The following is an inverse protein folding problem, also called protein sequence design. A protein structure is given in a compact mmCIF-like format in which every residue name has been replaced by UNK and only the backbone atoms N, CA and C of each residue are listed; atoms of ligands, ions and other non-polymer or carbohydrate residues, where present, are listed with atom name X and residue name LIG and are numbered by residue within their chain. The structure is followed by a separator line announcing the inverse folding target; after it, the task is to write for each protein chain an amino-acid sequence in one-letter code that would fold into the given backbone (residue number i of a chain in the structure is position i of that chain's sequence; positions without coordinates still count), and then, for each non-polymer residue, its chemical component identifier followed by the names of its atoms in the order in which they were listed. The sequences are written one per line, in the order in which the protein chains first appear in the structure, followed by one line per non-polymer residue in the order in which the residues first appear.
data_IF_213860070562
#
_entry.id   IF_213860070562
#
_cell.length_a   1.000
_cell.length_b   1.000
_cell.length_c   1.000
_cell.angle_alpha   90.00
_cell.angle_beta   90.00
_cell.angle_gamma   90.00
#
_symmetry.space_group_name_H-M   'P 1'
#
loop_
_entity.id
_entity.type
_entity.pdbx_description
1 polymer ?
#
# COMPACT_ATOMS: atom_id res chain seq x y z
N UNK A 1 -3.69 3.49 2.72
CA UNK A 1 -2.52 3.60 1.65
C UNK A 1 -3.23 3.44 0.35
N UNK A 2 -3.73 2.60 0.01
CA UNK A 2 -4.23 2.68 -1.62
C UNK A 2 -5.53 3.58 -1.91
N UNK A 3 -6.14 4.48 -1.05
CA UNK A 3 -7.40 5.57 -1.75
C UNK A 3 -6.03 6.77 -1.74
N UNK A 4 -4.96 6.81 -0.90
CA UNK A 4 -4.28 8.28 -0.94
C UNK A 4 -3.69 7.85 -2.47
N UNK A 5 -2.92 6.98 -2.64
CA UNK A 5 -2.47 6.34 -4.06
C UNK A 5 -2.97 6.65 -5.20
N UNK A 6 -4.31 6.36 -5.04
CA UNK A 6 -5.53 6.59 -6.27
C UNK A 6 -5.92 7.81 -6.43
N UNK A 7 -5.80 8.67 -5.22
CA UNK A 7 -6.09 9.70 -5.87
C UNK A 7 -5.33 10.32 -6.08
N UNK A 8 -3.81 10.21 -5.87
CA UNK A 8 -2.36 11.07 -6.16
C UNK A 8 -2.57 11.05 -7.68
N UNK A 9 -2.75 9.41 -7.99
CA UNK A 9 -2.23 9.06 -8.90
C UNK A 9 -3.55 10.07 -10.58
N UNK A 10 -4.88 9.66 -9.66
CA UNK A 10 -5.86 10.89 -10.59
C UNK A 10 -5.78 12.39 -10.21
N UNK A 11 -5.29 12.66 -9.42
CA UNK A 11 -5.20 14.80 -9.57
C UNK A 11 -3.45 14.57 -10.88
N UNK A 12 -2.89 13.72 -10.10
CA UNK A 12 -1.49 13.73 -11.14
C UNK A 12 -2.03 13.83 -12.85
N UNK A 13 -2.91 12.85 -12.96
CA UNK A 13 -3.04 12.67 -14.55
C UNK A 13 -3.88 14.15 -14.29
N UNK A 14 -4.81 14.41 -13.76
CA UNK A 14 -5.48 15.58 -13.95
C UNK A 14 -4.84 16.92 -14.15
N UNK A 15 -3.29 17.18 -13.55
CA UNK A 15 -2.64 18.06 -13.54
C UNK A 15 -1.67 18.25 -14.68
N UNK A 16 -1.29 17.03 -15.36
CA UNK A 16 -0.88 17.06 -16.51
C UNK A 16 -1.43 17.27 -17.47
N UNK A 17 -2.81 16.75 -17.85
CA UNK A 17 -3.89 17.24 -18.62
C UNK A 17 -4.21 18.83 -18.66
N UNK A 18 -4.10 19.22 -17.65
CA UNK A 18 -4.67 20.38 -17.10
C UNK A 18 -3.47 21.62 -17.83
N UNK A 19 -1.75 21.18 -17.38
CA UNK A 19 -0.53 21.79 -17.79
C UNK A 19 -0.94 21.78 -19.38
N UNK A 20 -0.79 20.59 -20.19
CA UNK A 20 -0.97 20.66 -21.77
C UNK A 20 -1.85 21.35 -22.44
N UNK A 21 -3.29 21.17 -21.94
CA UNK A 21 -3.84 22.02 -22.31
C UNK A 21 -3.70 23.74 -22.11
N UNK A 22 -2.89 24.25 -21.30
CA UNK A 22 -2.36 25.42 -21.16
C UNK A 22 -1.43 26.14 -21.88
N UNK A 23 -0.75 24.78 -22.15
CA UNK A 23 0.59 25.37 -23.28
C UNK A 23 -0.35 25.53 -24.96
N UNK A 24 -1.33 24.38 -24.95
CA UNK A 24 -1.52 24.32 -26.27
C UNK A 24 -2.68 25.71 -26.56
N UNK A 25 -3.12 26.03 -25.35
CA UNK A 25 -4.41 27.58 -25.97
C UNK A 25 -3.06 28.43 -25.37
N UNK A 26 -1.95 28.67 -24.95
CA UNK A 26 -0.82 29.79 -25.42
C UNK A 26 -0.78 29.22 -26.97
N UNK A 27 0.02 28.72 -26.98
CA UNK A 27 0.19 28.39 -28.62
C UNK A 27 -0.92 29.00 -29.54
N UNK A 28 -2.17 28.91 -29.58
CA UNK A 28 -3.40 28.93 -30.30
C UNK A 28 -3.51 30.84 -29.90
N UNK A 29 -2.96 31.38 -28.58
CA UNK A 29 -3.35 32.79 -28.60
C UNK A 29 -2.31 33.31 -29.08
N UNK A 30 -0.95 32.99 -29.28
CA UNK A 30 0.27 33.46 -29.97
C UNK A 30 -0.24 33.12 -31.38
N UNK A 31 -0.69 32.61 -31.95
CA UNK A 31 -0.68 32.47 -33.23
C UNK A 31 -1.94 33.67 -33.39
N UNK A 32 -3.14 33.56 -32.64
CA UNK A 32 -3.88 34.84 -33.16
C UNK A 32 -3.71 35.81 -32.68
N UNK A 33 -2.61 36.72 -32.07
CA UNK A 33 -2.19 37.82 -31.87
C UNK A 33 -0.90 37.91 -32.88
N UNK A 34 -0.77 37.09 -34.14
CA UNK A 34 0.22 37.78 -34.75
C UNK A 34 -0.60 37.45 -36.12
N UNK A 35 -1.99 37.15 -35.94
CA UNK A 35 -2.96 36.66 -37.14
C UNK A 35 -3.48 38.65 -37.46
N UNK A 36 -3.26 39.14 -38.88
CA UNK A 36 -4.14 40.45 -38.86
C UNK A 36 -5.70 40.95 -38.60
N UNK A 37 -6.31 39.74 -38.56
CA UNK A 37 -7.29 39.52 -38.96
C UNK A 37 -8.22 38.85 -37.61
N UNK A 38 -7.75 38.47 -36.09
CA UNK A 38 -8.26 37.85 -35.23
C UNK A 38 -9.19 38.40 -34.71
N UNK A 39 -10.57 38.07 -34.28
CA UNK A 39 -11.88 38.72 -34.02
C UNK A 39 -11.23 38.95 -32.03
N UNK A 40 -11.33 40.15 -31.93
CA UNK A 40 -11.03 40.72 -30.46
C UNK A 40 -11.95 40.03 -29.62
N UNK A 41 -13.18 39.05 -29.80
CA UNK A 41 -13.87 38.29 -29.10
C UNK A 41 -13.04 37.07 -28.43
N UNK A 42 -12.60 36.13 -29.81
CA UNK A 42 -12.11 34.89 -29.66
C UNK A 42 -10.63 34.99 -29.00
N UNK A 43 -9.96 36.29 -29.14
CA UNK A 43 -8.71 36.49 -28.06
C UNK A 43 -8.58 36.15 -27.00
N UNK A 44 -10.23 37.02 -26.19
CA UNK A 44 -10.64 37.34 -24.90
C UNK A 44 -11.26 36.02 -24.23
N UNK A 45 -11.82 35.37 -25.16
CA UNK A 45 -12.14 34.01 -25.05
C UNK A 45 -11.26 32.87 -24.84
N UNK A 46 -10.38 32.97 -25.42
CA UNK A 46 -8.95 32.22 -25.10
C UNK A 46 -8.58 32.72 -23.98
N UNK A 47 -8.15 33.85 -23.88
CA UNK A 47 -7.46 34.36 -22.10
C UNK A 47 -8.67 34.12 -21.10
N UNK A 48 -9.81 33.84 -21.10
CA UNK A 48 -10.90 33.65 -19.97
C UNK A 48 -10.50 31.53 -19.49
N UNK A 49 -10.46 31.35 -20.99
CA UNK A 49 -10.28 29.87 -20.59
C UNK A 49 -8.86 29.77 -20.51
N UNK A 50 -8.13 30.16 -20.41
CA UNK A 50 -6.57 30.30 -20.27
C UNK A 50 -6.39 30.37 -18.74
N UNK A 51 -6.88 31.14 -18.17
CA UNK A 51 -7.12 31.60 -16.69
C UNK A 51 -7.30 30.68 -15.87
N UNK A 52 -8.74 30.52 -16.50
CA UNK A 52 -9.54 29.48 -15.94
C UNK A 52 -8.75 27.87 -15.43
N UNK A 53 -8.11 27.54 -16.66
CA UNK A 53 -7.28 26.34 -16.35
C UNK A 53 -5.82 26.81 -15.83
N UNK A 54 -5.28 27.28 -15.51
CA UNK A 54 -4.25 28.40 -14.38
C UNK A 54 -4.73 28.13 -13.31
N UNK A 55 -5.85 28.69 -12.75
CA UNK A 55 -6.56 28.32 -11.34
C UNK A 55 -6.98 26.71 -11.22
N UNK A 56 -7.11 26.21 -12.01
CA UNK A 56 -7.49 25.04 -11.63
C UNK A 56 -6.23 24.08 -11.74
N UNK A 57 -5.00 24.28 -12.87
CA UNK A 57 -3.97 23.46 -12.53
C UNK A 57 -3.42 23.82 -11.19
N UNK A 58 -3.60 25.42 -10.11
CA UNK A 58 -2.21 25.44 -9.60
C UNK A 58 -3.41 24.86 -8.26
N UNK A 59 -4.73 24.96 -8.43
CA UNK A 59 -5.33 24.24 -7.01
C UNK A 59 -5.04 22.53 -7.21
N UNK A 60 -5.15 22.08 -8.52
CA UNK A 60 -4.25 20.30 -8.50
C UNK A 60 -3.21 20.16 -8.21
N UNK A 61 -2.58 21.15 -8.26
CA UNK A 61 -1.04 20.79 -7.89
C UNK A 61 -0.87 21.36 -5.98
N UNK A 62 -1.96 21.99 -5.87
CA UNK A 62 -1.78 22.18 -4.16
C UNK A 62 -2.35 21.01 -3.66
N UNK A 63 -3.47 20.40 -4.30
CA UNK A 63 -3.87 18.97 -3.71
C UNK A 63 -3.15 17.98 -3.43
N UNK A 64 -1.87 18.03 -4.95
CA UNK A 64 -1.36 17.22 -4.77
C UNK A 64 -0.24 17.10 -3.89
N UNK A 65 -0.03 18.35 -3.58
CA UNK A 65 1.42 18.55 -2.54
C UNK A 65 0.75 18.53 -1.22
N UNK A 66 -0.51 18.17 -1.02
CA UNK A 66 -0.96 18.39 0.21
C UNK A 66 -1.10 16.11 0.56
N UNK A 67 -1.59 15.83 -0.15
CA UNK A 67 -1.65 14.19 -0.90
C UNK A 67 -0.08 13.61 -0.83
N UNK A 68 0.82 14.33 -1.04
CA UNK A 68 2.18 13.81 -0.87
C UNK A 68 2.76 14.16 -0.07
N UNK A 69 2.34 15.10 0.81
CA UNK A 69 2.58 15.41 2.07
C UNK A 69 1.99 14.32 3.36
N UNK A 70 1.45 13.58 3.05
CA UNK A 70 0.50 12.53 4.00
C UNK A 70 0.89 11.22 3.49
N UNK A 71 2.25 10.98 2.97
CA UNK A 71 3.13 9.95 3.44
C UNK A 71 2.60 8.47 2.73
N UNK A 72 2.08 8.82 1.65
CA UNK A 72 1.64 8.06 0.24
C UNK A 72 3.44 7.50 -0.57
N UNK A 73 3.48 6.10 -0.51
CA UNK A 73 4.44 5.42 -1.45
C UNK A 73 5.29 6.22 -2.98
N UNK A 74 6.49 6.90 -2.47
CA UNK A 74 6.84 8.05 -3.05
C UNK A 74 7.49 7.68 -4.46
N UNK A 75 8.24 7.02 -4.85
CA UNK A 75 8.76 6.17 -5.89
C UNK A 75 8.17 5.63 -6.33
N UNK A 76 7.36 4.59 -6.12
CA UNK A 76 6.19 3.78 -7.51
C UNK A 76 5.26 4.81 -8.02
N UNK A 77 4.98 5.57 -7.31
CA UNK A 77 4.40 6.63 -7.71
C UNK A 77 4.79 7.44 -8.70
N UNK A 78 5.47 7.86 -8.13
CA UNK A 78 6.55 9.13 -9.23
C UNK A 78 6.86 8.19 -10.63
N UNK A 79 7.29 6.68 -10.23
CA UNK A 79 8.31 6.19 -12.03
C UNK A 79 6.52 5.81 -12.67
N UNK A 80 5.56 5.79 -12.05
CA UNK A 80 3.84 5.33 -12.99
C UNK A 80 3.48 6.80 -13.52
N UNK A 81 3.57 7.75 -12.87
CA UNK A 81 3.14 9.16 -12.87
C UNK A 81 4.48 9.48 -14.13
N UNK A 82 5.48 9.51 -13.91
CA UNK A 82 6.18 9.84 -15.27
C UNK A 82 6.40 9.42 -16.90
N UNK A 83 5.38 8.27 -16.51
CA UNK A 83 5.55 7.00 -17.81
C UNK A 83 3.65 7.77 -18.10
N UNK A 84 3.01 7.85 -17.72
CA UNK A 84 1.56 8.33 -17.71
C UNK A 84 1.52 9.75 -18.46
N UNK A 85 2.42 10.39 -18.04
CA UNK A 85 2.73 11.48 -18.46
C UNK A 85 3.33 11.65 -19.60
N UNK A 86 4.07 10.94 -20.14
CA UNK A 86 4.81 11.15 -21.12
C UNK A 86 4.12 10.00 -22.53
N UNK A 87 3.13 9.15 -21.81
CA UNK A 87 2.08 8.78 -23.21
C UNK A 87 1.02 9.81 -23.13
N UNK A 88 0.91 11.01 -22.36
CA UNK A 88 -0.76 11.46 -22.24
C UNK A 88 -0.52 12.84 -23.24
N UNK A 89 1.21 13.33 -23.02
CA UNK A 89 1.73 14.39 -24.28
C UNK A 89 2.47 13.62 -25.32
N UNK A 90 2.63 12.72 -25.79
CA UNK A 90 2.50 11.81 -26.69
C UNK A 90 0.81 12.04 -27.72
N UNK A 91 0.34 11.36 -27.23
CA UNK A 91 -1.01 11.49 -27.18
C UNK A 91 -1.67 12.70 -27.64
N UNK A 92 -1.61 13.94 -27.23
CA UNK A 92 -1.68 15.29 -27.44
C UNK A 92 -1.10 15.93 -28.23
N UNK A 93 0.66 15.67 -28.88
CA UNK A 93 0.87 15.80 -29.67
C UNK A 93 0.28 15.42 -31.03
N UNK A 94 -0.19 13.83 -30.95
CA UNK A 94 -0.45 13.70 -31.85
C UNK A 94 -1.70 14.43 -32.25
N UNK A 95 -3.14 14.77 -31.26
CA UNK A 95 -3.96 15.29 -31.55
C UNK A 95 -3.66 17.01 -32.42
N UNK A 96 -2.92 17.57 -31.65
CA UNK A 96 -2.79 18.70 -31.84
C UNK A 96 -1.97 18.84 -33.56
N UNK A 97 -1.22 17.66 -33.59
CA UNK A 97 -0.66 17.53 -35.12
C UNK A 97 -1.68 17.68 -36.40
N UNK A 98 -2.67 16.43 -36.00
CA UNK A 98 -3.99 16.26 -36.79
C UNK A 98 -4.92 17.49 -36.88
N UNK A 99 -5.26 17.88 -35.56
CA UNK A 99 -6.01 18.99 -35.63
C UNK A 99 -5.66 20.49 -36.88
N UNK A 100 -3.80 20.55 -37.03
CA UNK A 100 -3.11 21.58 -37.37
C UNK A 100 -3.11 21.01 -39.25
N UNK A 101 -2.90 20.54 -38.75
CA UNK A 101 -3.10 19.59 -40.34
C UNK A 101 -4.98 19.75 -41.39
N UNK A 102 -5.68 19.28 -39.98
CA UNK A 102 -6.99 19.50 -41.11
C UNK A 102 -7.17 20.92 -41.26
N UNK A 103 -6.44 21.42 -39.87
CA UNK A 103 -7.02 23.41 -40.41
C UNK A 103 -6.33 23.78 -41.56
N UNK A 104 -5.27 22.96 -42.37
CA UNK A 104 -4.43 23.62 -42.95
C UNK A 104 -5.40 23.11 -44.43
N UNK A 105 -5.92 21.72 -44.60
CA UNK A 105 -6.54 21.24 -45.80
C UNK A 105 -7.43 22.03 -45.62
N UNK A 106 -8.53 22.58 -44.68
CA UNK A 106 -9.44 23.40 -44.63
C UNK A 106 -9.41 24.83 -45.03
N UNK A 107 -8.55 25.62 -44.98
CA UNK A 107 -7.30 26.65 -45.73
C UNK A 107 -7.51 26.12 -47.26
N UNK A 108 -6.87 25.47 -47.64
CA UNK A 108 -6.18 25.35 -49.22
C UNK A 108 -7.77 25.09 -49.71
N UNK A 109 -8.74 23.94 -49.06
CA UNK A 109 -10.04 24.05 -50.17
C UNK A 109 -10.88 25.07 -50.92
N UNK A 110 -11.02 26.42 -50.58
CA UNK A 110 -11.22 27.77 -51.22
C UNK A 110 -10.55 27.52 -51.79
N UNK A 111 -9.63 27.74 -52.13
CA UNK A 111 -8.29 27.84 -53.52
C UNK A 111 -8.06 26.51 -54.42
N UNK A 112 -8.81 25.71 -54.03
CA UNK A 112 -8.80 24.58 -55.06
C UNK A 112 -10.34 24.61 -55.44
N UNK A 113 -10.83 25.11 -54.94
CA UNK A 113 -12.09 25.07 -55.66
C UNK A 113 -12.71 25.97 -56.56
N UNK A 114 -11.80 27.47 -56.38
CA UNK A 114 -11.70 28.23 -57.45
C UNK A 114 -11.01 28.09 -58.86
N UNK A 115 -9.92 26.87 -58.52
CA UNK A 115 -8.98 26.46 -59.46
C UNK A 115 -9.22 25.75 -60.25
N UNK A 116 -10.49 25.13 -59.88
CA UNK A 116 -10.79 23.53 -60.36
C UNK A 116 -11.65 22.72 -60.12
N UNK A 117 -12.72 23.45 -60.55
CA UNK A 117 -14.84 22.95 -60.20
C UNK A 117 -14.85 21.42 -61.18
N UNK A 118 -13.93 20.96 -61.94
CA UNK A 118 -14.26 19.59 -62.75
C UNK A 118 -13.97 18.53 -61.47
N UNK A 119 -12.19 18.27 -60.90
CA UNK A 119 -11.95 17.64 -60.04
C UNK A 119 -12.31 17.64 -59.19
N UNK A 120 -13.27 18.48 -58.55
CA UNK A 120 -13.50 18.56 -56.88
C UNK A 120 -14.26 17.11 -56.33
N UNK A 121 -15.11 16.96 -57.00
CA UNK A 121 -15.50 15.68 -56.46
C UNK A 121 -14.91 14.41 -55.95
N UNK A 122 -13.60 13.93 -56.95
CA UNK A 122 -12.31 13.12 -56.61
C UNK A 122 -11.92 13.57 -55.10
N UNK A 123 -11.55 14.49 -55.31
CA UNK A 123 -10.70 15.51 -54.22
C UNK A 123 -11.17 15.85 -52.68
N UNK A 124 -12.46 15.84 -52.62
CA UNK A 124 -13.40 16.40 -51.55
C UNK A 124 -13.95 14.63 -51.16
N UNK A 125 -13.66 13.66 -52.12
CA UNK A 125 -14.23 12.11 -51.36
C UNK A 125 -12.91 11.95 -50.71
N UNK A 126 -12.14 11.91 -51.46
CA UNK A 126 -10.86 11.59 -51.15
C UNK A 126 -10.22 11.76 -49.16
N UNK A 127 -10.53 13.42 -49.31
CA UNK A 127 -10.05 14.35 -48.10
C UNK A 127 -11.38 13.58 -46.96
N UNK A 128 -12.42 13.21 -47.37
CA UNK A 128 -13.31 13.16 -46.19
C UNK A 128 -13.53 11.57 -46.32
N UNK A 129 -12.71 10.55 -46.87
CA UNK A 129 -12.32 9.20 -46.32
C UNK A 129 -10.75 9.37 -45.73
N UNK A 130 -10.41 10.15 -45.93
CA UNK A 130 -8.71 10.35 -44.81
C UNK A 130 -9.31 10.56 -43.03
N UNK A 131 -10.65 11.88 -43.77
CA UNK A 131 -10.90 11.83 -42.65
C UNK A 131 -12.02 11.08 -41.65
N UNK A 132 -12.36 10.45 -42.29
CA UNK A 132 -13.37 9.19 -41.87
C UNK A 132 -12.61 8.23 -41.09
N UNK A 133 -11.22 7.40 -41.92
CA UNK A 133 -10.25 7.18 -41.56
C UNK A 133 -9.35 7.26 -39.97
N UNK A 134 -9.39 8.81 -40.23
CA UNK A 134 -8.58 9.60 -39.18
C UNK A 134 -9.40 9.39 -37.28
N UNK A 135 -10.98 9.96 -37.94
CA UNK A 135 -11.64 9.81 -36.71
C UNK A 135 -11.93 8.22 -36.39
N UNK A 136 -11.92 7.13 -37.03
CA UNK A 136 -12.23 5.83 -36.56
C UNK A 136 -10.63 5.80 -35.96
N UNK A 137 -9.36 5.79 -36.15
CA UNK A 137 -8.23 5.73 -35.37
C UNK A 137 -8.14 6.68 -34.42
N UNK A 138 -8.61 7.87 -34.42
CA UNK A 138 -8.83 8.47 -32.84
C UNK A 138 -9.88 7.46 -32.06
N UNK A 139 -11.33 7.23 -32.32
CA UNK A 139 -12.18 6.68 -31.68
C UNK A 139 -11.64 5.34 -31.05
N UNK A 140 -10.53 4.71 -32.08
CA UNK A 140 -10.03 2.99 -31.71
C UNK A 140 -8.68 3.34 -30.38
N UNK A 141 -8.00 4.58 -30.35
CA UNK A 141 -6.95 5.26 -29.67
C UNK A 141 -8.28 5.28 -28.53
N UNK A 142 -8.92 5.73 -28.41
CA UNK A 142 -10.16 6.42 -26.97
C UNK A 142 -10.10 5.16 -26.74
N UNK A 143 -10.83 4.11 -27.42
CA UNK A 143 -11.46 3.31 -26.48
C UNK A 143 -9.93 2.47 -26.16
N UNK A 144 -8.84 2.36 -26.55
CA UNK A 144 -7.82 1.17 -26.26
C UNK A 144 -7.18 2.10 -24.84
N UNK A 145 -7.57 3.43 -24.96
CA UNK A 145 -6.95 4.19 -24.05
C UNK A 145 -7.67 4.09 -22.36
N UNK A 146 -9.21 3.88 -22.95
CA UNK A 146 -10.30 3.49 -22.26
C UNK A 146 -9.67 2.24 -21.34
N UNK A 147 -9.64 0.88 -22.15
CA UNK A 147 -9.50 -0.03 -21.50
C UNK A 147 -8.16 -0.43 -20.62
N UNK A 148 -7.45 0.17 -21.14
CA UNK A 148 -5.86 0.11 -20.60
C UNK A 148 -6.46 0.94 -19.17
N UNK A 149 -6.81 2.28 -19.27
CA UNK A 149 -7.43 2.93 -17.69
C UNK A 149 -8.29 1.43 -17.13
N UNK A 150 -9.36 1.15 -17.56
CA UNK A 150 -10.33 0.12 -16.89
C UNK A 150 -9.45 -1.22 -16.31
N UNK A 151 -8.48 -1.93 -17.14
CA UNK A 151 -7.62 -2.41 -16.76
C UNK A 151 -6.71 -2.17 -15.22
N UNK A 152 -6.04 -0.81 -15.35
CA UNK A 152 -5.40 -0.04 -14.34
C UNK A 152 -6.42 0.13 -13.38
N UNK A 153 -7.70 0.76 -13.27
CA UNK A 153 -8.52 0.08 -12.38
C UNK A 153 -9.01 -0.92 -11.40
N UNK A 154 -8.97 -2.08 -12.84
CA UNK A 154 -8.82 -3.57 -11.88
C UNK A 154 -7.59 -4.22 -11.43
N UNK A 155 -6.63 -3.57 -11.95
CA UNK A 155 -5.45 -4.17 -11.32
C UNK A 155 -4.94 -3.08 -9.90
N UNK A 156 -5.47 -1.85 -9.65
CA UNK A 156 -5.46 -1.01 -8.07
C UNK A 156 -5.95 -2.18 -7.64
N UNK A 157 -5.12 -2.93 -6.12
CA UNK A 157 -5.88 -3.34 -5.33
C UNK A 157 -7.14 -2.48 -4.69
N UNK A 158 -8.64 -2.92 -4.14
CA UNK A 158 -9.55 -2.50 -4.04
C UNK A 158 -8.56 -2.06 -2.41
N UNK A 159 -9.31 -0.92 -2.00
CA UNK A 159 -8.56 -0.15 -0.49
C UNK A 159 -9.28 -1.11 0.55
N UNK A 160 -8.19 -1.39 1.00
CA UNK A 160 -9.08 -2.15 2.45
C UNK A 160 -9.41 -1.37 3.03
N UNK A 161 -10.51 -1.25 3.22
CA UNK A 161 -11.55 -0.94 4.41
C UNK A 161 -11.31 -0.77 6.05
N UNK A 162 -11.00 0.37 6.57
CA UNK A 162 -10.32 0.24 7.56
C UNK A 162 -11.01 -0.20 8.82
N UNK A 163 -11.79 -1.12 8.43
CA UNK A 163 -12.50 -2.62 9.25
C UNK A 163 -11.77 -3.80 8.88
N UNK A 164 -11.39 -4.03 7.88
CA UNK A 164 -10.32 -4.92 7.65
C UNK A 164 -8.83 -4.55 8.16
N UNK A 165 -8.40 -3.60 8.29
CA UNK A 165 -7.43 -3.19 8.85
C UNK A 165 -7.30 -3.24 10.08
N UNK A 166 -8.35 -3.05 10.95
CA UNK A 166 -8.69 -3.58 12.51
C UNK A 166 -8.66 -4.25 12.31
N UNK A 167 -9.57 -5.53 11.74
CA UNK A 167 -9.85 -6.74 11.96
C UNK A 167 -8.23 -7.86 11.89
N UNK A 168 -7.70 -7.00 10.97
CA UNK A 168 -6.05 -8.15 10.78
C UNK A 168 -5.20 -7.76 11.29
N UNK A 169 -5.56 -6.28 11.92
CA UNK A 169 -3.98 -5.82 12.70
C UNK A 169 -4.21 -5.52 14.00
N UNK A 170 -5.02 -4.72 14.28
CA UNK A 170 -5.07 -4.19 15.62
C UNK A 170 -6.19 -5.31 16.73
N UNK A 171 -7.52 -5.98 15.53
CA UNK A 171 -7.74 -7.05 16.62
C UNK A 171 -7.53 -8.34 17.42
N UNK A 172 -6.16 -8.46 16.19
CA UNK A 172 -5.23 -9.34 17.12
C UNK A 172 -4.51 -9.24 18.08
N UNK A 173 -4.02 -7.67 18.11
CA UNK A 173 -2.95 -7.36 19.02
C UNK A 173 -3.43 -7.17 20.29
N UNK A 174 -2.33 -8.01 21.50
CA UNK A 174 -3.02 -7.55 22.86
C UNK A 174 -2.20 -6.73 23.79
N UNK A 175 -1.93 -6.10 24.47
CA UNK A 175 -1.31 -6.01 25.31
C UNK A 175 -0.73 -6.91 26.44
N UNK A 176 -0.25 -7.20 27.27
CA UNK A 176 0.76 -8.35 27.91
C UNK A 176 1.37 -7.52 28.88
N UNK A 177 1.06 -7.81 30.02
CA UNK A 177 1.48 -6.35 31.39
C UNK A 177 1.58 -7.39 32.66
N UNK A 178 2.24 -6.40 33.31
CA UNK A 178 2.23 -7.07 34.55
C UNK A 178 2.83 -5.67 35.24
N UNK A 179 2.73 -5.45 36.75
CA UNK A 179 2.92 -4.65 37.92
C UNK A 179 3.90 -3.67 37.16
N UNK A 180 4.82 -4.43 37.06
CA UNK A 180 5.98 -3.02 36.39
C UNK A 180 6.35 -2.82 34.75
N UNK A 181 6.21 -4.21 34.03
CA UNK A 181 6.80 -3.81 32.96
C UNK A 181 5.13 -4.53 31.43
N UNK A 182 5.65 -3.91 30.73
CA UNK A 182 3.87 -3.70 29.45
C UNK A 182 5.10 -4.36 28.17
N UNK A 183 4.15 -5.11 27.40
CA UNK A 183 4.64 -5.46 26.28
C UNK A 183 3.41 -5.75 25.46
N UNK A 184 3.22 -6.26 24.10
CA UNK A 184 1.95 -6.58 22.96
C UNK A 184 2.46 -8.02 23.32
N UNK A 185 1.52 -8.76 22.33
CA UNK A 185 1.18 -10.56 21.49
C UNK A 185 0.20 -9.91 20.85
N UNK A 186 0.18 -11.34 19.92
CA UNK A 186 -0.36 -11.47 18.74
C UNK A 186 -1.52 -12.47 19.07
N UNK A 187 -2.78 -12.47 19.23
CA UNK A 187 -3.84 -13.51 18.97
C UNK A 187 -3.87 -14.41 17.76
N UNK A 188 -3.54 -15.82 17.56
CA UNK A 188 -4.08 -16.57 16.89
C UNK A 188 -5.06 -16.81 16.64
N UNK A 189 -5.84 -17.35 15.87
CA UNK A 189 -7.02 -18.22 15.37
C UNK A 189 -7.48 -19.36 16.41
N UNK A 190 -8.68 -18.87 17.53
CA UNK A 190 -9.07 -19.65 17.92
C UNK A 190 -9.23 -20.89 17.95
N UNK A 191 -9.25 -22.26 18.75
CA UNK A 191 -9.15 -23.45 18.15
C UNK A 191 -10.30 -24.06 19.11
N UNK A 192 -11.37 -24.96 19.19
CA UNK A 192 -12.57 -25.68 19.62
C UNK A 192 -11.77 -26.94 20.57
N UNK A 193 -11.80 -26.73 21.69
CA UNK A 193 -11.55 -27.66 22.64
C UNK A 193 -12.60 -28.72 22.72
N UNK A 194 -12.50 -30.11 22.69
CA UNK A 194 -13.31 -31.41 23.41
C UNK A 194 -14.47 -31.06 24.48
N UNK A 195 -13.87 -30.73 25.33
CA UNK A 195 -14.54 -30.14 26.11
C UNK A 195 -15.79 -28.90 26.03
N UNK A 196 -15.85 -28.09 24.82
CA UNK A 196 -16.51 -27.17 24.47
C UNK A 196 -16.33 -25.53 24.85
N UNK A 197 -14.68 -25.94 25.54
CA UNK A 197 -13.85 -24.64 25.89
C UNK A 197 -13.11 -24.27 24.46
N UNK A 198 -12.66 -22.98 24.30
CA UNK A 198 -11.98 -22.50 23.33
C UNK A 198 -10.38 -21.92 23.62
N UNK A 199 -9.33 -22.67 22.74
CA UNK A 199 -7.89 -22.34 23.46
C UNK A 199 -7.72 -21.30 21.86
N UNK A 200 -7.16 -20.26 22.63
CA UNK A 200 -6.74 -19.12 21.63
C UNK A 200 -5.03 -18.79 21.78
N UNK A 201 -4.31 -19.32 21.14
CA UNK A 201 -2.57 -18.81 21.99
C UNK A 201 -2.71 -17.46 21.07
N UNK A 202 -1.16 -17.02 21.92
CA UNK A 202 -0.94 -15.72 22.08
C UNK A 202 0.99 -15.59 21.81
N UNK A 203 1.02 -15.22 20.39
CA UNK A 203 2.91 -15.26 20.30
C UNK A 203 3.33 -13.86 21.21
N UNK A 204 4.68 -13.87 21.87
CA UNK A 204 4.77 -12.55 22.02
C UNK A 204 6.93 -12.73 22.16
N UNK A 205 6.86 -11.77 22.95
CA UNK A 205 8.30 -12.27 23.54
C UNK A 205 8.43 -12.58 24.32
N UNK A 206 9.51 -13.53 24.63
CA UNK A 206 10.24 -14.07 25.74
C UNK A 206 10.19 -13.25 26.81
N UNK A 207 11.58 -12.21 26.81
CA UNK A 207 11.80 -11.40 27.70
C UNK A 207 10.41 -10.45 28.21
N UNK A 208 9.48 -10.22 28.13
CA UNK A 208 8.17 -9.87 28.39
C UNK A 208 7.67 -10.42 29.47
N UNK A 209 7.60 -11.56 28.91
CA UNK A 209 6.82 -13.05 29.97
C UNK A 209 8.16 -12.93 31.09
N UNK A 210 9.62 -13.09 30.72
CA UNK A 210 10.78 -13.08 31.65
C UNK A 210 10.20 -11.77 32.78
N UNK A 211 10.00 -10.48 32.45
CA UNK A 211 9.76 -9.34 32.84
C UNK A 211 8.93 -9.31 33.83
N UNK A 212 8.02 -9.83 33.81
CA UNK A 212 6.74 -9.86 34.14
C UNK A 212 6.62 -11.17 35.47
N UNK A 213 7.21 -11.34 35.48
CA UNK A 213 6.95 -12.53 36.31
C UNK A 213 8.45 -12.88 37.04
N UNK A 214 8.05 -13.08 38.68
CA UNK A 214 9.16 -12.63 39.72
C UNK A 214 9.96 -14.22 39.67
N UNK A 215 9.25 -15.19 39.24
CA UNK A 215 9.84 -16.80 38.65
C UNK A 215 9.47 -17.09 37.53
N UNK A 216 10.05 -16.85 36.47
CA UNK A 216 9.26 -18.00 35.53
C UNK A 216 9.77 -19.25 34.67
N UNK A 217 10.61 -19.77 35.70
CA UNK A 217 10.84 -20.87 35.72
C UNK A 217 10.24 -22.65 36.57
N UNK A 218 9.35 -21.64 37.71
CA UNK A 218 9.00 -22.80 38.72
C UNK A 218 7.48 -22.37 39.03
N UNK A 219 7.09 -23.35 38.16
CA UNK A 219 5.42 -23.45 38.20
C UNK A 219 4.57 -22.98 37.37
N UNK A 220 3.61 -22.73 37.24
CA UNK A 220 2.22 -21.73 35.98
C UNK A 220 2.51 -20.77 35.96
N UNK A 221 3.49 -20.08 35.13
CA UNK A 221 3.25 -18.70 34.55
C UNK A 221 2.20 -18.36 33.83
N UNK A 222 1.20 -17.10 35.51
CA UNK A 222 0.25 -17.02 34.88
C UNK A 222 -0.04 -15.31 34.00
N UNK A 223 -0.37 -15.11 33.04
CA UNK A 223 0.62 -13.54 31.93
C UNK A 223 -1.06 -13.07 32.09
N UNK A 224 -1.25 -11.76 32.74
CA UNK A 224 -2.61 -11.10 32.00
C UNK A 224 -2.57 -10.42 30.69
N UNK A 225 -3.38 -10.42 30.40
CA UNK A 225 -3.43 -10.02 28.59
C UNK A 225 -4.71 -9.17 28.73
N UNK A 226 -4.53 -8.10 27.92
CA UNK A 226 -5.83 -7.52 27.57
C UNK A 226 -5.77 -7.13 25.83
N UNK A 227 -7.46 -7.61 26.09
CA UNK A 227 -8.05 -7.48 24.83
C UNK A 227 -8.67 -5.87 23.97
N UNK A 228 -8.45 -5.23 23.52
CA UNK A 228 -8.97 -4.18 22.94
C UNK A 228 -10.03 -3.87 21.48
N UNK A 229 -11.19 -3.72 22.18
CA UNK A 229 -12.32 -3.60 21.03
C UNK A 229 -12.42 -2.17 20.21
N UNK A 230 -13.22 -2.71 19.21
CA UNK A 230 -13.23 -1.29 18.25
C UNK A 230 -14.08 -0.32 19.20
N UNK A 231 -14.87 -0.26 19.75
CA UNK A 231 -15.32 0.93 20.34
C UNK A 231 -14.69 1.29 21.74
N UNK A 232 -13.78 0.41 21.38
CA UNK A 232 -12.49 1.41 22.88
C UNK A 232 -12.72 0.47 24.47
N UNK A 233 -13.44 -0.47 24.37
CA UNK A 233 -13.92 -1.10 25.73
C UNK A 233 -12.65 -2.31 25.84
N UNK A 234 -12.11 -2.62 26.78
CA UNK A 234 -10.96 -3.10 27.04
C UNK A 234 -11.54 -4.10 28.01
N UNK A 235 -11.13 -5.92 27.55
CA UNK A 235 -10.99 -7.06 28.14
C UNK A 235 -10.20 -7.94 28.55
N UNK A 236 -9.92 -7.66 30.29
CA UNK A 236 -8.70 -8.25 30.51
C UNK A 236 -9.16 -9.59 30.74
N UNK A 237 -8.41 -10.78 30.49
CA UNK A 237 -7.67 -12.06 29.88
C UNK A 237 -7.04 -12.63 30.98
N UNK A 238 -6.70 -13.93 31.24
CA UNK A 238 -5.24 -14.67 31.95
C UNK A 238 -4.66 -15.60 30.77
N UNK A 239 -3.55 -15.56 30.55
CA UNK A 239 -3.11 -16.71 29.80
C UNK A 239 -2.35 -17.61 30.36
N UNK A 240 -2.00 -18.80 30.07
CA UNK A 240 -0.55 -19.71 30.49
C UNK A 240 0.27 -20.11 29.28
N UNK A 241 1.57 -19.42 29.75
CA UNK A 241 2.63 -19.87 29.57
C UNK A 241 2.71 -21.25 28.85
N UNK A 242 2.74 -21.48 27.67
CA UNK A 242 2.85 -22.99 26.99
C UNK A 242 4.20 -23.23 26.52
N UNK A 243 4.85 -21.94 25.99
CA UNK A 243 6.38 -22.90 25.59
C UNK A 243 7.22 -21.67 25.29
N UNK A 244 8.38 -21.47 25.59
CA UNK A 244 9.16 -20.17 25.33
C UNK A 244 10.83 -20.85 24.88
N UNK A 245 11.14 -19.34 23.81
CA UNK A 245 12.84 -20.00 23.21
C UNK A 245 13.43 -18.57 23.76
N UNK A 246 14.23 -19.07 24.53
CA UNK A 246 14.82 -17.58 25.36
C UNK A 246 16.11 -16.98 24.18
N UNK A 247 16.74 -17.73 23.24
CA UNK A 247 17.57 -17.27 22.43
C UNK A 247 16.71 -16.75 20.99
N UNK A 248 15.97 -17.33 20.71
CA UNK A 248 14.90 -16.28 19.25
C UNK A 248 14.30 -15.17 20.05
N UNK A 249 14.16 -14.89 21.48
CA UNK A 249 13.10 -14.14 22.11
C UNK A 249 11.68 -14.48 22.03
N UNK A 250 11.24 -15.61 21.85
CA UNK A 250 10.16 -15.51 21.73
C UNK A 250 9.13 -16.78 22.84
N UNK A 251 8.40 -16.30 22.81
CA UNK A 251 7.14 -17.27 23.49
C UNK A 251 5.46 -17.71 22.93
N UNK A 252 5.18 -18.85 23.34
CA UNK A 252 3.53 -19.27 23.14
C UNK A 252 2.51 -19.18 24.57
N UNK A 253 1.55 -18.36 24.61
CA UNK A 253 0.90 -18.65 25.70
C UNK A 253 -0.65 -18.76 24.87
N UNK A 254 -0.98 -19.41 25.88
CA UNK A 254 -2.85 -20.23 25.56
C UNK A 254 -3.93 -19.16 26.51
N UNK A 255 -4.58 -19.12 26.46
CA UNK A 255 -5.62 -18.34 26.68
C UNK A 255 -7.01 -19.36 26.48
N UNK A 256 -7.63 -19.81 27.17
CA UNK A 256 -8.92 -20.33 27.63
C UNK A 256 -10.29 -19.30 27.84
N UNK A 257 -11.28 -19.60 26.92
CA UNK A 257 -12.80 -18.68 26.73
C UNK A 257 -13.48 -19.74 26.50
N UNK A 258 -14.57 -18.87 27.06
CA UNK A 258 -15.95 -19.98 26.80
C UNK A 258 -16.38 -19.71 25.56
N UNK A 259 -16.06 -18.96 24.70
CA UNK A 259 -16.46 -19.00 23.38
C UNK A 259 -15.05 -18.31 22.08
N UNK A 260 -15.06 -18.24 21.53
CA UNK A 260 -13.95 -18.42 19.92
C UNK A 260 -13.91 -16.83 20.56
N UNK A 261 -12.22 -16.40 20.49
CA UNK A 261 -12.65 -14.95 20.22
C UNK A 261 -11.94 -14.42 18.42
N UNK A 262 -12.96 -12.80 18.22
CA UNK A 262 -13.57 -12.60 17.29
C UNK A 262 -12.58 -12.25 16.46
N UNK A 263 -11.14 -12.06 16.97
CA UNK A 263 -9.94 -11.71 16.04
C UNK A 263 -8.61 -12.71 16.22
N UNK A 264 -8.11 -13.07 15.09
CA UNK A 264 -7.00 -13.90 15.09
C UNK A 264 -5.83 -13.30 13.67
N UNK A 265 -4.78 -13.51 14.47
CA UNK A 265 -4.09 -13.23 12.92
C UNK A 265 -3.83 -13.87 11.79
N UNK A 266 -3.56 -13.56 10.61
CA UNK A 266 -3.31 -14.53 9.26
C UNK A 266 -1.92 -14.17 9.18
N UNK A 267 -1.74 -15.61 9.50
CA UNK A 267 0.02 -16.12 9.28
C UNK A 267 0.18 -16.22 7.69
N UNK A 268 1.52 -15.49 7.48
CA UNK A 268 1.67 -15.83 5.92
C UNK A 268 2.65 -17.46 5.78
N UNK A 269 2.20 -17.58 4.85
CA UNK A 269 2.74 -19.05 4.92
C UNK A 269 4.60 -19.09 4.38
N UNK A 270 5.58 -20.81 4.86
CA UNK A 270 6.61 -20.34 4.71
C UNK A 270 6.97 -19.85 3.51
N UNK A 271 6.64 -20.34 2.27
CA UNK A 271 6.66 -19.62 0.53
C UNK A 271 6.35 -18.55 0.45
N UNK A 272 5.40 -18.21 0.88
CA UNK A 272 5.41 -16.38 0.96
C UNK A 272 6.64 -15.52 1.59
N UNK A 273 7.09 -16.24 3.00
CA UNK A 273 8.50 -15.51 3.92
C UNK A 273 10.06 -16.03 3.20
N UNK A 274 9.83 -16.79 2.77
CA UNK A 274 11.11 -17.18 1.83
C UNK A 274 11.49 -15.87 0.51
N UNK A 275 10.02 -15.20 0.04
CA UNK A 275 9.55 -14.61 -0.83
C UNK A 275 10.35 -13.41 -0.32
N UNK A 276 10.32 -12.64 0.79
CA UNK A 276 9.82 -11.46 1.68
C UNK A 276 11.53 -10.81 1.24
N UNK A 277 11.05 -9.53 0.46
CA UNK A 277 12.28 -8.82 -0.20
C UNK A 277 12.24 -7.05 0.90
N UNK A 278 13.27 -6.78 0.48
CA UNK A 278 13.82 -5.47 1.12
C UNK A 278 12.90 -4.12 0.09
N UNK A 279 12.40 -3.18 0.82
CA UNK A 279 11.04 -2.52 0.63
C UNK A 279 10.17 -3.14 0.40
N UNK A 280 9.73 -3.85 1.01
CA UNK A 280 8.01 -4.39 0.78
C UNK A 280 7.57 -3.81 2.56
N UNK A 281 6.68 -3.20 2.19
CA UNK A 281 5.63 -2.72 2.84
C UNK A 281 5.27 -3.25 4.17
N UNK A 282 5.53 -2.77 5.46
CA UNK A 282 5.32 -3.72 6.79
C UNK A 282 4.26 -2.82 7.31
N UNK A 283 3.50 -3.30 8.51
CA UNK A 283 3.28 -2.62 9.42
C UNK A 283 3.71 -3.64 11.03
N UNK A 284 4.44 -2.49 11.99
CA UNK A 284 4.55 -3.10 13.03
C UNK A 284 3.21 -2.81 14.06
N UNK A 285 2.55 -3.00 14.66
CA UNK A 285 1.72 -3.35 15.57
C UNK A 285 1.82 -3.81 17.24
N UNK A 286 2.01 -2.84 18.13
CA UNK A 286 1.64 -3.14 19.39
C UNK A 286 1.51 -2.19 20.40
N UNK A 287 1.70 -2.33 21.81
CA UNK A 287 1.31 -1.32 22.29
C UNK A 287 1.83 -0.53 23.60
N UNK A 288 2.85 0.49 22.61
CA UNK A 288 3.93 1.10 23.06
C UNK A 288 3.70 1.96 24.32
N UNK A 289 4.61 1.99 25.47
CA UNK A 289 4.34 2.80 27.15
C UNK A 289 3.20 2.15 27.45
N UNK A 290 2.38 1.11 27.24
CA UNK A 290 0.90 0.55 27.85
C UNK A 290 -0.05 1.32 27.06
N UNK A 291 -0.20 2.24 25.97
CA UNK A 291 -1.01 2.17 25.06
C UNK A 291 -1.98 1.57 24.69
N UNK A 292 -2.96 1.93 23.92
CA UNK A 292 -3.98 0.91 23.52
C UNK A 292 -3.52 0.62 21.92
N UNK A 293 -3.27 -0.97 21.28
CA UNK A 293 -2.45 -1.20 20.20
C UNK A 293 -2.52 0.13 18.92
N UNK A 294 -1.23 0.57 18.91
CA UNK A 294 -0.83 1.52 17.90
C UNK A 294 0.09 0.72 16.43
N UNK A 295 -0.90 0.85 15.31
CA UNK A 295 -0.11 0.43 13.91
C UNK A 295 0.96 1.46 13.37
N UNK A 296 1.99 1.14 13.07
CA UNK A 296 2.87 1.88 12.28
C UNK A 296 3.47 1.64 10.84
N UNK A 297 3.52 2.48 9.91
CA UNK A 297 3.49 1.67 8.49
C UNK A 297 5.66 2.24 8.29
N UNK A 298 5.73 1.27 7.93
CA UNK A 298 7.04 0.84 7.46
C UNK A 298 7.57 0.17 6.29
N UNK A 299 8.98 -0.16 6.07
CA UNK A 299 9.21 -0.74 5.02
C UNK A 299 10.47 -2.47 5.68
N UNK A 300 10.12 -3.61 4.70
CA UNK A 300 11.18 -4.40 5.39
C UNK A 300 12.56 -3.84 4.52
N UNK A 301 13.60 -3.38 5.49
CA UNK A 301 14.94 -2.77 5.81
C UNK A 301 16.03 -3.60 5.61
N UNK A 302 16.43 -4.96 6.24
CA UNK A 302 17.30 -6.19 6.28
C UNK A 302 16.49 -7.78 6.29
N UNK A 303 16.96 -8.75 5.46
CA UNK A 303 15.69 -9.69 5.62
C UNK A 303 17.04 -10.74 6.79
N UNK A 304 17.77 -10.34 6.86
CA UNK A 304 19.91 -11.37 6.97
C UNK A 304 20.41 -10.49 7.97
N UNK A 305 19.52 -9.49 8.75
CA UNK A 305 20.11 -9.04 9.97
C UNK A 305 20.22 -9.95 11.30
N UNK A 306 22.03 -9.77 11.59
CA UNK A 306 22.33 -10.97 12.69
C UNK A 306 22.65 -10.20 13.79
N UNK A 307 22.64 -10.68 15.19
CA UNK A 307 22.78 -10.24 16.34
C UNK A 307 22.90 -11.22 16.75
N UNK A 308 24.11 -11.98 17.60
CA UNK A 308 24.78 -12.78 18.36
C UNK A 308 24.30 -14.15 17.89
N UNK A 309 24.53 -14.04 16.67
CA UNK A 309 24.44 -15.17 15.14
C UNK A 309 23.09 -15.63 15.02
N UNK A 310 22.33 -15.20 15.47
CA UNK A 310 20.51 -15.31 15.13
C UNK A 310 20.07 -14.21 13.90
N UNK A 311 19.76 -14.54 13.22
CA UNK A 311 19.11 -13.98 11.92
C UNK A 311 17.42 -13.10 12.48
N UNK A 312 17.49 -12.05 12.62
CA UNK A 312 16.25 -10.99 12.68
C UNK A 312 16.11 -10.37 11.08
N UNK A 313 14.90 -9.84 10.94
CA UNK A 313 14.26 -8.65 10.15
C UNK A 313 14.40 -7.43 10.62
N UNK A 314 15.13 -6.22 10.07
CA UNK A 314 15.10 -5.21 10.25
C UNK A 314 13.93 -4.26 9.30
N UNK A 315 12.89 -3.70 10.25
CA UNK A 315 11.72 -2.63 9.93
C UNK A 315 12.38 -1.42 9.81
N UNK A 316 11.79 -0.67 8.92
CA UNK A 316 11.77 0.99 9.41
C UNK A 316 10.50 1.75 10.03
N UNK A 317 9.36 0.54 10.07
CA UNK A 317 8.15 0.84 11.17
C UNK A 317 8.86 1.53 12.23
N UNK A 318 8.57 2.93 12.57
CA UNK A 318 8.31 2.94 14.22
C UNK A 318 7.74 2.19 15.11
N UNK A 319 8.80 1.91 15.91
CA UNK A 319 8.63 0.92 17.12
C UNK A 319 9.55 1.68 18.81
N UNK A 320 8.73 1.19 19.36
CA UNK A 320 9.10 2.01 20.64
C UNK A 320 9.14 0.65 21.87
N UNK A 321 9.30 1.30 23.03
CA UNK A 321 9.33 0.39 24.44
C UNK A 321 8.17 0.03 24.49
N UNK A 322 7.30 -1.29 24.61
CA UNK A 322 6.24 -1.86 24.97
C UNK A 322 5.49 -2.57 23.28
N UNK A 323 6.14 -2.21 22.66
CA UNK A 323 5.74 -3.00 21.13
C UNK A 323 6.74 -4.65 21.28
N UNK A 324 7.43 -5.07 22.14
CA UNK A 324 8.32 -6.35 22.39
C UNK A 324 6.93 -7.05 22.15
N UNK A 325 6.71 -8.44 21.81
CA UNK A 325 5.42 -8.92 21.07
C UNK A 325 4.92 -9.05 20.64
N UNK A 326 4.55 -7.40 19.94
CA UNK A 326 3.03 -7.61 18.95
C UNK A 326 3.84 -7.76 17.55
N UNK A 327 3.13 -7.72 16.55
CA UNK A 327 3.19 -7.76 15.40
C UNK A 327 3.79 -7.54 13.94
N UNK A 328 4.23 -7.90 13.54
CA UNK A 328 5.09 -7.49 11.58
C UNK A 328 4.36 -8.29 10.91
N UNK A 329 3.55 -7.20 9.92
CA UNK A 329 2.21 -7.73 9.20
C UNK A 329 2.85 -7.29 7.92
N UNK A 330 3.22 -8.10 6.92
CA UNK A 330 3.22 -7.66 5.40
C UNK A 330 1.82 -6.68 5.16
N UNK A 331 2.38 -5.68 4.46
CA UNK A 331 1.37 -4.12 3.80
C UNK A 331 0.72 -4.49 3.32
N UNK A 332 0.62 -5.82 2.24
CA UNK A 332 -0.36 -5.94 0.90
C UNK A 332 -1.36 -7.05 1.73
N UNK A 333 -0.69 -8.09 2.36
CA UNK A 333 -1.54 -9.05 2.39
C UNK A 333 -2.14 -9.19 3.41
N UNK A 334 -1.82 -8.30 4.81
CA UNK A 334 -1.95 -8.17 6.43
C UNK A 334 -1.70 -9.62 7.02
N UNK A 335 -0.89 -10.51 6.25
CA UNK A 335 -0.34 -11.49 6.93
C UNK A 335 0.77 -11.40 7.89
N UNK A 336 0.93 -11.66 9.05
CA UNK A 336 1.86 -11.70 10.24
C UNK A 336 3.11 -12.56 9.55
N UNK A 337 4.08 -11.65 9.62
CA UNK A 337 5.37 -12.15 8.89
C UNK A 337 6.54 -11.94 9.95
N UNK A 338 6.83 -11.68 10.89
CA UNK A 338 7.05 -11.87 11.92
C UNK A 338 7.03 -11.36 13.82
N UNK A 339 7.48 -11.67 14.66
CA UNK A 339 7.19 -11.30 16.03
C UNK A 339 8.20 -10.13 16.53
N UNK A 340 7.97 -8.93 16.55
CA UNK A 340 8.71 -7.66 17.18
C UNK A 340 9.42 -8.04 18.60
N UNK A 341 10.89 -7.80 18.34
CA UNK A 341 11.09 -8.37 19.80
C UNK A 341 12.64 -7.35 20.26
N UNK A 342 13.49 -6.86 19.43
CA UNK A 342 14.60 -5.86 19.85
C UNK A 342 14.33 -4.43 19.06
N UNK A 343 14.59 -3.20 19.80
CA UNK A 343 15.03 -2.02 19.25
C UNK A 343 16.57 -1.89 19.62
N UNK A 344 16.90 -1.55 18.16
CA UNK A 344 17.94 -0.46 18.18
C UNK A 344 18.52 0.33 19.21
N UNK A 345 19.40 0.57 20.03
CA UNK A 345 19.89 1.83 21.39
C UNK A 345 21.37 2.09 20.25
N UNK A 346 21.39 3.18 20.47
CA UNK A 346 22.89 4.12 20.25
C UNK A 346 23.37 4.81 21.73
N UNK A 347 24.73 4.27 22.18
CA UNK A 347 25.26 4.83 23.13
C UNK A 347 25.34 3.98 24.27
N UNK A 348 26.54 4.03 24.72
CA UNK A 348 26.58 2.67 26.20
C UNK A 348 26.82 3.59 27.23
N UNK A 349 26.52 4.73 27.80
CA UNK A 349 26.66 5.22 29.01
C UNK A 349 24.98 6.00 28.68
N UNK A 350 24.13 6.25 27.98
CA UNK A 350 22.51 6.55 27.85
C UNK A 350 22.33 6.31 26.34
N UNK A 351 21.99 5.21 26.44
CA UNK A 351 21.45 4.06 25.19
C UNK A 351 19.88 4.94 25.05
N UNK A 352 20.11 5.63 23.60
CA UNK A 352 19.21 6.58 22.53
C UNK A 352 18.37 5.74 21.99
N UNK A 353 16.93 5.16 22.42
CA UNK A 353 16.29 4.45 21.26
C UNK A 353 16.40 4.83 19.54
N UNK A 354 16.65 4.05 18.84
CA UNK A 354 16.32 4.35 17.60
C UNK A 354 15.18 3.79 16.98
N UNK A 355 14.27 4.73 16.69
CA UNK A 355 12.45 3.80 16.33
C UNK A 355 12.50 3.30 15.13
N UNK A 356 13.40 3.75 14.36
CA UNK A 356 13.78 3.37 12.84
C UNK A 356 14.25 2.05 12.15
N UNK A 357 14.55 1.52 13.56
CA UNK A 357 15.17 0.56 13.04
C UNK A 357 15.13 -0.69 14.27
N UNK A 358 13.69 -0.91 14.01
CA UNK A 358 13.74 -2.18 15.02
C UNK A 358 13.80 -3.91 14.07
N UNK A 359 13.64 -4.67 15.35
CA UNK A 359 14.18 -5.99 15.00
C UNK A 359 12.86 -6.81 14.99
N UNK A 360 12.77 -7.98 14.33
CA UNK A 360 11.14 -8.65 14.14
C UNK A 360 12.02 -10.19 14.10
N UNK A 361 11.91 -11.43 14.98
CA UNK A 361 12.00 -12.76 14.57
C UNK A 361 11.16 -13.14 13.83
N UNK A 362 11.50 -13.70 12.51
CA UNK A 362 10.84 -13.93 11.33
C UNK A 362 10.03 -15.57 11.68
N UNK A 363 8.94 -14.94 11.36
CA UNK A 363 8.05 -15.68 11.74
C UNK A 363 8.13 -17.62 11.12
N UNK A 364 9.11 -17.47 10.12
CA UNK A 364 10.10 -18.69 9.36
C UNK A 364 10.17 -19.59 10.78
N UNK A 365 11.39 -18.79 11.34
CA UNK A 365 12.30 -19.29 12.63
C UNK A 365 11.19 -19.38 14.15
N UNK A 366 9.89 -18.57 13.82
CA UNK A 366 8.84 -19.59 15.02
C UNK A 366 8.05 -20.60 14.68
N UNK A 367 8.04 -21.23 13.17
CA UNK A 367 7.68 -22.12 12.74
C UNK A 367 8.40 -23.42 13.00
N UNK A 368 9.93 -22.67 12.80
CA UNK A 368 10.99 -23.96 13.14
C UNK A 368 11.09 -24.52 14.57
N UNK A 369 10.97 -23.53 15.46
CA UNK A 369 10.92 -23.50 16.80
C UNK A 369 9.81 -24.58 17.17
N UNK A 370 8.32 -24.16 16.61
CA UNK A 370 7.02 -24.68 17.28
C UNK A 370 7.54 -26.21 16.83
N UNK A 371 7.89 -26.40 15.39
CA UNK A 371 7.70 -28.03 14.56
C UNK A 371 9.11 -28.71 16.05
N UNK A 372 10.00 -28.10 16.24
CA UNK A 372 10.63 -29.01 17.23
C UNK A 372 10.25 -28.97 18.16
N UNK A 373 9.61 -28.43 19.05
CA UNK A 373 8.66 -28.86 20.21
C UNK A 373 7.39 -29.37 20.16
N UNK A 374 7.18 -29.72 19.32
CA UNK A 374 5.83 -30.42 18.65
C UNK A 374 4.67 -29.86 18.68
N UNK A 375 4.89 -29.09 18.54
CA UNK A 375 3.38 -28.06 18.36
C UNK A 375 3.08 -27.58 16.99
N UNK A 376 2.05 -28.62 16.65
CA UNK A 376 1.59 -28.65 15.28
C UNK A 376 0.35 -27.99 15.23
N UNK A 377 -0.12 -27.54 13.66
CA UNK A 377 -1.08 -26.93 13.22
C UNK A 377 -1.24 -25.37 13.73
N UNK A 378 -0.48 -24.70 14.12
CA UNK A 378 -0.62 -23.02 14.39
C UNK A 378 -0.24 -23.02 12.32
N UNK A 379 0.80 -23.41 11.99
CA UNK A 379 1.33 -23.11 10.52
C UNK A 379 -0.11 -23.17 9.69
N UNK A 380 -0.42 -22.27 8.56
CA UNK A 380 -1.32 -22.19 7.69
C UNK A 380 -0.69 -23.37 6.92
N UNK A 381 -2.41 -24.20 6.81
CA UNK A 381 -2.04 -25.60 5.96
C UNK A 381 -2.49 -24.92 4.45
N UNK A 382 -1.16 -25.44 4.16
CA UNK A 382 -0.78 -24.68 2.14
C UNK A 382 -2.04 -25.90 1.67
N UNK A 383 -2.99 -24.81 0.83
CA UNK A 383 -3.95 -25.67 0.50
C UNK A 383 -3.01 -26.23 -1.32
N UNK A 384 -2.68 -27.41 -0.93
CA UNK A 384 -2.23 -28.38 -2.00
C UNK A 384 -2.67 -28.17 -3.17
N UNK A 385 -2.66 -26.89 -4.03
CA UNK A 385 -2.96 -26.77 -5.36
C UNK A 385 -2.74 -28.05 -6.23
N UNK A 386 -2.78 -29.24 -5.93
CA UNK A 386 -2.09 -30.58 -6.93
C UNK A 386 -1.96 -29.72 -8.06
N UNK A 387 -0.96 -29.57 -8.86
CA UNK A 387 -0.90 -29.46 -10.63
C UNK A 387 -0.94 -30.86 -11.29
N UNK A 388 -2.22 -31.21 -11.17
CA UNK A 388 -2.42 -32.21 -12.17
C UNK A 388 -2.40 -31.83 -13.19
N UNK A 389 -1.46 -31.33 -13.66
CA UNK A 389 -0.88 -30.90 -15.54
C UNK A 389 0.26 -30.87 -15.42
N UNK A 390 1.11 -32.32 -15.30
CA UNK A 390 1.80 -33.02 -15.72
C UNK A 390 2.19 -34.36 -15.81
N UNK A 391 1.36 -35.13 -17.01
CA UNK A 391 1.36 -36.59 -17.07
C UNK A 391 0.47 -36.44 -18.17
N UNK A 392 0.92 -35.90 -19.56
CA UNK A 392 -0.23 -36.90 -20.44
C UNK A 392 1.35 -36.52 -21.77
#
# INVERSE_FOLDING_TARGET
MYKQAMVLGVLLTAVSVLLTRQETLRGRLAELETMRHASPAEVQALQAELETLRVRSQEAIAQLRAATAAGANRLEIESRLCTLEAELRRTEIELVAGQQQNARLVDELPRTIEAHVGPLAGSLNNSRLQLDDWMRTQADSTRATQAQLARLEQAIPRETGNDELWNDLLGPTVQVSGEESVGSGVLLRSRANADGTWTTHVLTAWHVIRDLSADPDTGETIVPVTLYARDGSIQPHTAHLVKKEADLDVALLALETPTALPHGARLASRETLRHAQVFEPVWAVGCPLGNDPIPTAGTLSDTHHHVDGLRYWMISAPTYIGNSGGGVYNGRTRELVGIFTKIYTHGSVRPTVVPHMGLATPLETVYDWLEHEGIAGIEPVESRIETAAAKK
#
